data_IF_915029551443
#
_entry.id   IF_915029551443
#
_cell.length_a   1.000
_cell.length_b   1.000
_cell.length_c   1.000
_cell.angle_alpha   90.00
_cell.angle_beta   90.00
_cell.angle_gamma   90.00
#
_symmetry.space_group_name_H-M   'P 1'
#
loop_
_entity.id
_entity.type
_entity.pdbx_description
1 polymer ?
#
# COMPACT_ATOMS: atom_id res chain seq x y z
N UNK A 1 12.15 10.59 -26.21
CA UNK A 1 12.09 9.46 -25.98
C UNK A 1 12.37 9.82 -24.86
N UNK A 2 13.42 10.49 -24.20
CA UNK A 2 13.42 10.27 -22.18
C UNK A 2 11.94 10.99 -21.64
N UNK A 3 10.79 11.39 -21.89
CA UNK A 3 9.41 12.05 -21.21
C UNK A 3 8.68 10.99 -21.27
N UNK A 4 8.46 10.44 -22.23
CA UNK A 4 7.69 9.12 -22.16
C UNK A 4 8.12 8.26 -20.71
N UNK A 5 9.37 7.79 -21.08
CA UNK A 5 10.08 6.66 -20.02
C UNK A 5 9.73 7.39 -18.87
N UNK A 6 10.00 8.67 -18.17
CA UNK A 6 9.89 9.31 -17.20
C UNK A 6 8.08 9.73 -16.50
N UNK A 7 7.69 9.78 -17.36
CA UNK A 7 5.76 9.50 -17.15
C UNK A 7 5.48 7.66 -16.72
N UNK A 8 5.58 7.04 -17.88
CA UNK A 8 5.65 5.39 -17.27
C UNK A 8 6.49 5.21 -16.33
N UNK A 9 7.90 5.66 -15.77
CA UNK A 9 8.24 4.97 -14.24
C UNK A 9 7.36 5.73 -13.26
N UNK A 10 6.96 7.32 -13.42
CA UNK A 10 6.18 7.78 -12.60
C UNK A 10 4.56 6.99 -12.39
N UNK A 11 3.98 6.73 -13.05
CA UNK A 11 2.54 6.02 -13.44
C UNK A 11 2.84 4.63 -12.76
N UNK A 12 3.82 3.84 -12.91
CA UNK A 12 4.18 2.56 -12.03
C UNK A 12 4.48 2.23 -10.88
N UNK A 13 5.45 3.49 -10.37
CA UNK A 13 5.47 3.89 -9.39
C UNK A 13 4.18 4.33 -8.46
N UNK A 14 3.36 4.78 -8.78
CA UNK A 14 2.12 5.44 -8.14
C UNK A 14 1.28 4.27 -7.86
N UNK A 15 1.25 3.21 -9.19
CA UNK A 15 0.33 1.76 -9.12
C UNK A 15 1.24 1.05 -7.87
N UNK A 16 2.38 1.04 -7.68
CA UNK A 16 3.07 0.41 -6.86
C UNK A 16 2.36 1.21 -5.58
N UNK A 17 2.53 1.76 -4.95
CA UNK A 17 2.51 2.57 -3.79
C UNK A 17 1.04 2.50 -3.89
N UNK A 18 -0.69 2.47 -4.21
CA UNK A 18 -1.60 2.24 -4.37
C UNK A 18 -1.58 0.44 -4.03
N UNK A 19 -1.13 -0.16 -4.96
CA UNK A 19 -1.06 -1.65 -4.15
C UNK A 19 -0.67 -2.16 -2.67
N UNK A 20 0.60 -1.09 -2.04
CA UNK A 20 0.57 -0.95 -0.78
C UNK A 20 -0.22 -0.85 0.12
N UNK A 21 -1.26 0.33 -0.24
CA UNK A 21 -2.17 0.83 0.59
C UNK A 21 -2.96 -0.13 0.45
N UNK A 22 -3.54 -1.12 -0.83
CA UNK A 22 -4.86 -1.75 -0.76
C UNK A 22 -4.32 -2.62 -0.07
N UNK A 23 -3.14 -3.56 -0.02
CA UNK A 23 -2.50 -4.43 1.45
C UNK A 23 -2.64 -4.11 2.60
N UNK A 24 -1.80 -3.24 2.54
CA UNK A 24 -1.76 -2.83 3.99
C UNK A 24 -3.30 -2.61 4.52
N UNK A 25 -4.60 -2.13 3.92
CA UNK A 25 -5.54 -2.07 4.14
C UNK A 25 -6.17 -3.42 4.45
N UNK A 26 -6.00 -4.36 3.51
CA UNK A 26 -6.40 -5.91 4.01
C UNK A 26 -6.00 -6.42 4.92
N UNK A 27 -4.78 -6.27 5.28
CA UNK A 27 -4.33 -6.48 6.59
C UNK A 27 -4.31 -5.67 8.04
N UNK A 28 -5.28 -5.09 7.93
CA UNK A 28 -5.62 -3.87 9.04
C UNK A 28 -7.02 -4.82 9.16
N UNK A 29 -7.79 -5.01 8.11
CA UNK A 29 -9.38 -5.25 7.95
C UNK A 29 -9.26 -6.64 8.27
N UNK A 30 -8.31 -7.76 8.46
CA UNK A 30 -7.68 -9.01 8.82
C UNK A 30 -7.69 -8.94 10.57
N UNK A 31 -6.84 -7.87 10.59
CA UNK A 31 -6.27 -8.03 12.06
C UNK A 31 -7.33 -7.51 13.02
N UNK A 32 -7.85 -6.57 12.49
CA UNK A 32 -9.51 -6.17 12.95
C UNK A 32 -10.88 -7.21 12.93
N UNK A 33 -10.33 -8.51 12.51
CA UNK A 33 -11.45 -9.31 12.07
C UNK A 33 -12.74 -8.71 11.56
N UNK A 34 -12.55 -7.98 10.38
CA UNK A 34 -13.75 -6.86 9.81
C UNK A 34 -13.84 -8.20 8.40
N UNK A 35 -12.88 -8.52 7.80
CA UNK A 35 -13.18 -8.86 6.47
C UNK A 35 -11.72 -9.44 6.23
N UNK A 36 -12.02 -10.80 5.37
CA UNK A 36 -10.91 -12.04 4.44
C UNK A 36 -10.46 -12.80 6.40
N UNK A 37 -11.15 -12.99 6.55
CA UNK A 37 -10.95 -13.58 8.01
C UNK A 37 -10.49 -15.43 7.74
N UNK A 38 -11.03 -15.79 6.49
CA UNK A 38 -10.36 -17.01 6.40
C UNK A 38 -8.65 -17.69 6.29
N UNK A 39 -8.36 -16.74 7.05
CA UNK A 39 -6.52 -16.65 7.09
C UNK A 39 -6.01 -16.66 8.41
N UNK A 40 -4.94 -17.03 8.45
CA UNK A 40 -4.20 -17.22 9.64
C UNK A 40 -3.77 -15.53 10.35
N UNK A 41 -3.94 -14.76 9.67
CA UNK A 41 -3.69 -13.11 9.59
C UNK A 41 -4.95 -12.62 10.79
N UNK A 42 -6.01 -13.03 10.30
CA UNK A 42 -7.52 -12.88 10.99
C UNK A 42 -7.50 -12.78 12.45
N UNK A 43 -7.98 -11.94 13.49
CA UNK A 43 -8.49 -11.24 14.93
C UNK A 43 -6.94 -11.71 15.51
N UNK A 44 -5.74 -11.18 14.69
CA UNK A 44 -4.44 -10.60 15.55
C UNK A 44 -3.66 -8.89 15.04
N UNK A 45 -3.86 -8.76 16.33
CA UNK A 45 -3.57 -7.17 16.42
C UNK A 45 -1.89 -6.94 15.78
N UNK A 46 -1.25 -7.58 15.55
CA UNK A 46 0.32 -7.53 15.08
C UNK A 46 0.20 -7.19 13.53
N UNK A 47 -0.77 -7.74 12.94
CA UNK A 47 -0.86 -8.04 11.54
C UNK A 47 -1.56 -6.14 11.11
N UNK A 48 -2.72 -5.53 12.46
CA UNK A 48 -3.22 -3.94 11.88
C UNK A 48 -1.81 -3.19 12.21
N UNK A 49 -0.94 -3.59 13.15
CA UNK A 49 0.33 -2.79 13.18
C UNK A 49 1.03 -2.69 11.61
N UNK A 50 1.42 -3.88 10.73
CA UNK A 50 1.98 -4.12 10.62
C UNK A 50 1.22 -3.50 8.76
N UNK A 51 -0.05 -3.86 8.50
CA UNK A 51 -1.05 -3.20 7.67
C UNK A 51 -0.80 -2.01 7.57
N UNK A 52 -0.72 -1.13 9.05
CA UNK A 52 -0.98 0.18 9.13
C UNK A 52 0.15 0.65 8.13
N UNK A 53 1.51 0.22 9.09
CA UNK A 53 3.23 0.73 8.48
C UNK A 53 3.41 0.66 7.17
N UNK A 54 2.40 -0.48 6.30
CA UNK A 54 2.95 -0.56 4.82
C UNK A 54 1.75 0.56 4.55
N UNK A 55 0.77 0.75 4.77
CA UNK A 55 -0.29 1.82 4.62
C UNK A 55 -0.12 3.03 3.90
N UNK A 56 0.78 3.55 5.21
CA UNK A 56 1.98 4.60 5.45
C UNK A 56 2.90 5.11 4.48
N UNK A 57 3.65 3.27 4.26
CA UNK A 57 4.71 3.66 3.22
C UNK A 57 4.51 3.72 1.87
N UNK A 58 3.41 2.96 1.75
CA UNK A 58 2.64 3.19 -0.02
C UNK A 58 2.12 4.56 -0.08
N UNK A 59 1.24 5.14 1.04
CA UNK A 59 1.02 6.34 0.97
C UNK A 59 2.29 7.54 0.80
N UNK A 60 2.91 7.53 1.41
CA UNK A 60 4.66 8.05 1.53
C UNK A 60 5.33 8.15 -0.03
N UNK A 61 5.18 6.64 -0.33
CA UNK A 61 5.87 6.22 -1.93
C UNK A 61 4.80 7.14 -2.89
N UNK A 62 3.82 6.90 -3.06
CA UNK A 62 2.44 7.20 -4.10
C UNK A 62 2.96 9.66 -3.91
N UNK A 63 2.80 9.98 -2.73
CA UNK A 63 3.27 11.63 -2.84
C UNK A 63 4.40 11.34 -2.95
N UNK A 64 5.67 10.70 -2.73
CA UNK A 64 6.68 11.48 -2.88
C UNK A 64 6.80 10.86 -4.71
N UNK A 65 6.29 10.00 -5.24
CA UNK A 65 6.50 9.89 -6.72
C UNK A 65 5.68 10.80 -7.70
N UNK A 66 4.82 11.53 -7.11
CA UNK A 66 3.67 12.72 -7.72
C UNK A 66 4.49 14.00 -7.10
N UNK A 67 5.37 14.05 -5.85
CA UNK A 67 5.85 15.62 -5.69
C UNK A 67 7.16 16.05 -6.30
N UNK A 68 8.13 14.81 -6.74
CA UNK A 68 9.59 14.84 -7.23
C UNK A 68 9.19 15.08 -8.43
N UNK A 69 8.39 16.64 -8.19
CA UNK A 69 8.72 17.39 -10.12
C UNK A 69 9.96 17.66 -10.62
#
# INVERSE_FOLDING_TARGET
>A
MGSLFNVVFRIVSSLVGILMICVGGIWILQGLNIAFLDSFMANDKQWVLWGAVLALFGLGQVVWSNTRR
#
